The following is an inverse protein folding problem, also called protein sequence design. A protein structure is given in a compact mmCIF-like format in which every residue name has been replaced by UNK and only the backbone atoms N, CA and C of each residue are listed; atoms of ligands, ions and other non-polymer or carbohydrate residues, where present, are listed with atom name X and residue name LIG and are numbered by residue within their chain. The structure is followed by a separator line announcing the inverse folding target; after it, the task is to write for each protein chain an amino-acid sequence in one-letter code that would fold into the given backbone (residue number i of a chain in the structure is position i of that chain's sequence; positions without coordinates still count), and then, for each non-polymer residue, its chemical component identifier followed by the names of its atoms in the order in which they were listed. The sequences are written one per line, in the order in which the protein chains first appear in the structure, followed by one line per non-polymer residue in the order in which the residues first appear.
data_IF_892097646222
#
_entry.id   IF_892097646222
#
_cell.length_a   1.000
_cell.length_b   1.000
_cell.length_c   1.000
_cell.angle_alpha   90.00
_cell.angle_beta   90.00
_cell.angle_gamma   90.00
#
_symmetry.space_group_name_H-M   'P 1'
#
loop_
_entity.id
_entity.type
_entity.pdbx_description
1 polymer ?
#
# COMPACT_ATOMS: atom_id res chain seq x y z
N UNK A 1 -82.37 6.43 -28.23
CA UNK A 1 -82.98 7.44 -27.24
C UNK A 1 -81.05 7.77 -26.25
N UNK A 2 -80.06 6.28 -26.47
CA UNK A 2 -79.12 6.22 -26.03
C UNK A 2 -77.93 7.00 -25.87
N UNK A 3 -77.69 7.59 -27.21
CA UNK A 3 -76.52 8.64 -27.57
C UNK A 3 -76.20 9.68 -27.27
N UNK A 4 -77.18 10.39 -26.81
CA UNK A 4 -77.15 11.75 -26.42
C UNK A 4 -76.51 11.94 -24.50
N UNK A 5 -77.11 10.87 -23.50
CA UNK A 5 -76.33 10.98 -22.12
C UNK A 5 -75.03 10.12 -22.52
N UNK A 6 -74.85 9.49 -22.98
CA UNK A 6 -73.49 9.36 -23.40
C UNK A 6 -72.59 9.98 -23.76
N UNK A 7 -72.52 11.60 -24.50
CA UNK A 7 -71.83 12.66 -24.29
C UNK A 7 -71.48 12.87 -23.72
N UNK A 8 -72.62 13.66 -22.64
CA UNK A 8 -72.44 14.29 -21.40
C UNK A 8 -71.49 13.79 -20.37
N UNK A 9 -72.13 12.07 -20.04
CA UNK A 9 -71.27 11.25 -19.57
C UNK A 9 -69.50 11.26 -19.80
N UNK A 10 -69.42 11.45 -20.97
CA UNK A 10 -67.99 11.09 -21.52
C UNK A 10 -67.30 12.77 -20.96
N UNK A 11 -67.87 13.68 -21.48
CA UNK A 11 -67.36 14.97 -21.06
C UNK A 11 -66.90 15.28 -19.33
N UNK A 12 -68.15 14.74 -18.44
CA UNK A 12 -67.84 14.72 -17.18
C UNK A 12 -66.75 13.74 -16.48
N UNK A 13 -66.38 12.39 -16.87
CA UNK A 13 -65.84 11.64 -16.68
C UNK A 13 -64.39 11.53 -17.31
N UNK A 14 -63.96 12.59 -18.31
CA UNK A 14 -62.62 12.91 -18.91
C UNK A 14 -62.53 14.00 -17.76
N UNK A 15 -63.52 14.96 -17.91
CA UNK A 15 -62.63 15.58 -16.51
C UNK A 15 -62.39 15.17 -14.95
N UNK A 16 -62.95 14.01 -14.91
CA UNK A 16 -63.05 13.75 -13.51
C UNK A 16 -61.37 12.98 -13.19
N UNK A 17 -61.08 12.28 -14.84
CA UNK A 17 -59.88 11.42 -14.73
C UNK A 17 -58.75 12.72 -14.50
N UNK A 18 -58.86 14.20 -15.25
CA UNK A 18 -58.06 15.03 -15.30
C UNK A 18 -58.00 15.38 -13.97
N UNK A 19 -59.32 15.95 -13.31
CA UNK A 19 -59.02 16.44 -11.48
C UNK A 19 -58.39 15.14 -10.59
N UNK A 20 -58.20 14.07 -10.88
CA UNK A 20 -57.63 12.96 -10.75
C UNK A 20 -56.18 12.64 -10.65
N UNK A 21 -56.30 13.37 -11.73
CA UNK A 21 -54.94 13.38 -12.53
C UNK A 21 -53.69 14.70 -12.05
N UNK A 22 -54.60 15.95 -11.52
CA UNK A 22 -54.03 16.87 -10.49
C UNK A 22 -53.99 16.77 -9.14
N UNK A 23 -54.88 15.64 -8.13
CA UNK A 23 -54.62 15.48 -7.33
C UNK A 23 -53.45 14.64 -6.75
N UNK A 24 -53.14 13.56 -7.82
CA UNK A 24 -51.83 12.44 -7.82
C UNK A 24 -50.66 13.80 -7.98
N UNK A 25 -50.82 14.40 -8.95
CA UNK A 25 -49.66 15.38 -9.26
C UNK A 25 -49.26 16.25 -7.81
N UNK A 26 -50.17 16.63 -7.48
CA UNK A 26 -50.51 17.36 -6.18
C UNK A 26 -49.55 16.74 -5.00
N UNK A 27 -50.45 15.41 -4.76
CA UNK A 27 -50.19 14.81 -3.41
C UNK A 27 -48.76 14.44 -4.26
N UNK A 28 -47.95 14.14 -5.19
CA UNK A 28 -46.34 13.32 -5.84
C UNK A 28 -45.75 14.96 -5.20
N UNK A 29 -46.14 15.81 -5.65
CA UNK A 29 -45.04 17.09 -5.42
C UNK A 29 -44.75 17.58 -4.24
N UNK A 30 -46.32 17.19 -3.21
CA UNK A 30 -46.32 17.51 -2.03
C UNK A 30 -45.47 16.63 -0.88
N UNK A 31 -45.55 14.83 -1.82
CA UNK A 31 -44.44 13.70 -0.98
C UNK A 31 -43.26 13.96 -1.02
N UNK A 32 -42.57 14.89 -2.10
CA UNK A 32 -41.61 14.97 -2.53
C UNK A 32 -40.78 15.92 -1.92
N UNK A 33 -41.41 17.82 -1.56
CA UNK A 33 -41.19 18.48 -0.79
C UNK A 33 -41.05 18.27 0.58
N UNK A 34 -41.69 17.01 1.11
CA UNK A 34 -41.51 16.37 2.65
C UNK A 34 -39.95 15.14 2.15
N UNK A 35 -40.32 14.69 1.29
CA UNK A 35 -38.74 13.49 1.23
C UNK A 35 -37.75 14.44 1.36
N UNK A 36 -37.95 15.74 0.34
CA UNK A 36 -36.40 16.40 -0.19
C UNK A 36 -36.30 17.13 1.24
N UNK A 37 -37.07 17.56 2.23
CA UNK A 37 -36.44 18.01 3.19
C UNK A 37 -36.32 17.49 4.41
N UNK A 38 -36.72 15.97 4.54
CA UNK A 38 -35.80 14.89 5.09
C UNK A 38 -34.60 14.30 4.86
N UNK A 39 -34.39 14.23 3.69
CA UNK A 39 -33.04 14.26 3.23
C UNK A 39 -32.24 15.36 3.21
N UNK A 40 -32.27 16.74 3.33
CA UNK A 40 -32.05 17.58 3.59
C UNK A 40 -31.74 17.16 5.18
N UNK A 41 -32.53 17.67 5.92
CA UNK A 41 -32.10 16.81 7.38
C UNK A 41 -31.08 15.87 7.99
N UNK A 42 -31.44 14.98 7.33
CA UNK A 42 -30.52 14.04 7.30
C UNK A 42 -29.34 14.19 6.66
N UNK A 43 -28.87 14.74 5.61
CA UNK A 43 -27.64 15.10 5.40
C UNK A 43 -26.85 16.61 6.55
N UNK A 44 -27.73 17.42 6.96
CA UNK A 44 -27.59 18.28 7.44
C UNK A 44 -26.71 17.66 9.00
N UNK A 45 -27.34 16.14 9.20
CA UNK A 45 -27.18 15.99 10.70
C UNK A 45 -26.19 14.80 10.71
N UNK A 46 -26.06 14.40 9.15
CA UNK A 46 -24.45 13.56 9.31
C UNK A 46 -23.30 14.39 9.00
N UNK A 47 -23.72 15.06 8.34
CA UNK A 47 -22.75 16.48 8.78
C UNK A 47 -21.98 16.99 9.77
N UNK A 48 -23.09 17.42 10.98
CA UNK A 48 -23.01 17.76 12.45
C UNK A 48 -22.19 16.46 12.98
N UNK A 49 -22.59 15.04 12.51
CA UNK A 49 -21.86 13.86 13.44
C UNK A 49 -21.22 13.45 12.93
N UNK A 50 -20.11 13.91 11.59
CA UNK A 50 -19.42 13.36 10.75
C UNK A 50 -19.59 12.11 10.11
N UNK A 51 -20.67 11.35 10.21
CA UNK A 51 -21.54 10.56 9.21
C UNK A 51 -21.28 10.02 8.31
N UNK A 52 -20.85 9.15 7.61
CA UNK A 52 -20.57 8.60 6.25
C UNK A 52 -21.56 8.03 5.99
N UNK A 53 -22.63 8.44 5.26
CA UNK A 53 -23.98 8.42 4.68
C UNK A 53 -23.95 7.97 2.95
N UNK A 54 -24.60 6.44 2.75
CA UNK A 54 -24.07 6.19 1.45
C UNK A 54 -25.21 6.80 0.40
N UNK A 55 -25.25 7.25 -0.20
CA UNK A 55 -25.88 7.94 -1.35
C UNK A 55 -27.10 7.54 -1.62
N UNK A 56 -27.74 6.33 -1.46
CA UNK A 56 -28.44 5.49 -1.44
C UNK A 56 -29.66 5.74 -0.64
N UNK A 57 -29.48 5.87 1.00
CA UNK A 57 -30.71 6.63 1.90
C UNK A 57 -31.18 7.89 1.82
N UNK A 58 -30.31 8.99 1.48
CA UNK A 58 -31.24 10.20 1.06
C UNK A 58 -31.96 10.07 -0.58
N UNK A 59 -31.52 9.07 -0.99
CA UNK A 59 -32.65 9.02 -2.59
C UNK A 59 -33.71 8.50 -2.05
N UNK A 60 -33.41 7.27 -1.40
CA UNK A 60 -34.21 5.98 -0.85
C UNK A 60 -35.95 7.25 0.02
N UNK A 61 -35.63 7.97 0.83
CA UNK A 61 -35.73 8.55 1.69
C UNK A 61 -37.13 9.64 0.94
N UNK A 62 -36.30 9.81 -0.12
CA UNK A 62 -36.72 10.82 -1.23
C UNK A 62 -38.08 10.38 -1.80
N UNK A 63 -37.71 9.04 -2.53
CA UNK A 63 -38.31 8.36 -3.15
C UNK A 63 -39.63 7.91 -2.67
N UNK A 64 -39.56 6.88 -1.47
CA UNK A 64 -40.42 6.77 -0.51
C UNK A 64 -41.63 7.92 -0.12
N UNK A 65 -41.04 8.94 0.22
CA UNK A 65 -42.29 10.00 0.07
C UNK A 65 -42.68 10.38 -0.86
N UNK A 66 -42.08 10.61 -2.28
CA UNK A 66 -42.84 10.87 -3.28
C UNK A 66 -43.91 9.96 -3.82
N UNK A 67 -43.57 8.54 -3.06
CA UNK A 67 -44.39 7.02 -3.67
C UNK A 67 -45.82 7.39 -2.71
N UNK A 68 -45.38 7.23 -1.25
CA UNK A 68 -46.62 7.82 -0.40
C UNK A 68 -47.08 8.87 -0.69
N UNK A 69 -46.76 10.00 -1.50
CA UNK A 69 -47.49 11.39 -1.51
C UNK A 69 -48.54 10.58 -2.85
N UNK A 70 -48.16 10.12 -3.87
CA UNK A 70 -48.64 9.13 -5.15
C UNK A 70 -49.91 8.84 -4.58
N UNK A 71 -49.73 7.76 -3.52
CA UNK A 71 -50.51 7.12 -3.12
C UNK A 71 -51.95 7.51 -2.39
N UNK A 72 -51.51 8.44 -1.83
CA UNK A 72 -51.89 9.03 -0.97
C UNK A 72 -53.23 10.37 -2.06
N UNK A 73 -52.86 10.80 -3.11
CA UNK A 73 -53.18 11.37 -4.36
C UNK A 73 -54.04 10.68 -4.49
N UNK A 74 -53.64 9.39 -5.47
CA UNK A 74 -54.49 8.44 -5.75
C UNK A 74 -55.89 7.87 -4.97
N UNK A 75 -55.78 7.43 -3.94
CA UNK A 75 -56.80 7.58 -2.88
C UNK A 75 -57.85 8.27 -2.72
N UNK A 76 -57.67 9.69 -3.18
CA UNK A 76 -58.70 11.04 -3.37
C UNK A 76 -59.65 10.46 -4.71
N UNK A 77 -61.05 10.40 -3.75
CA UNK A 77 -61.96 10.16 -4.73
C UNK A 77 -62.62 11.51 -4.85
N UNK A 78 -63.13 11.43 -6.24
CA UNK A 78 -63.21 12.66 -7.02
C UNK A 78 -65.00 12.59 -7.17
N UNK A 79 -65.90 12.99 -6.96
CA UNK A 79 -67.33 12.96 -7.38
C UNK A 79 -67.84 13.65 -8.31
N UNK A 80 -68.86 13.12 -9.50
CA UNK A 80 -68.89 13.55 -10.47
C UNK A 80 -69.84 14.86 -10.62
N UNK A 81 -70.99 14.93 -9.31
CA UNK A 81 -71.66 15.82 -8.89
C UNK A 81 -70.75 16.79 -8.45
N UNK A 82 -69.96 17.10 -8.13
CA UNK A 82 -68.45 18.08 -7.77
C UNK A 82 -67.87 18.62 -8.83
N UNK A 83 -67.75 17.66 -10.00
CA UNK A 83 -66.94 17.87 -11.20
C UNK A 83 -68.17 18.58 -12.12
N UNK A 84 -69.13 18.22 -12.13
CA UNK A 84 -70.06 19.24 -13.10
C UNK A 84 -70.72 20.54 -12.47
N UNK A 85 -70.22 20.30 -11.15
CA UNK A 85 -70.95 22.05 -10.41
C UNK A 85 -69.25 22.92 -10.81
N UNK A 86 -68.31 22.06 -10.27
CA UNK A 86 -67.10 23.01 -10.99
C UNK A 86 -67.04 23.65 -12.71
N UNK A 87 -67.23 22.91 -13.40
CA UNK A 87 -67.50 22.69 -14.49
C UNK A 87 -68.58 24.16 -15.13
N UNK A 88 -69.49 23.84 -14.45
CA UNK A 88 -70.29 25.07 -14.37
C UNK A 88 -69.86 26.37 -14.13
N UNK A 89 -68.86 26.50 -12.91
CA UNK A 89 -68.73 27.83 -12.53
C UNK A 89 -66.86 28.14 -13.12
N UNK A 90 -66.66 27.38 -13.97
CA UNK A 90 -65.53 27.50 -14.75
C UNK A 90 -65.97 28.06 -15.95
N UNK A 91 -66.99 27.57 -16.29
CA UNK A 91 -67.47 27.85 -17.92
C UNK A 91 -68.75 28.50 -18.18
N UNK A 92 -69.03 28.91 -16.55
CA UNK A 92 -69.68 30.02 -16.48
C UNK A 92 -71.32 30.20 -17.03
N UNK A 93 -71.54 28.68 -17.15
CA UNK A 93 -72.67 28.02 -17.85
C UNK A 93 -74.13 28.04 -16.93
N UNK A 94 -74.18 28.73 -15.78
CA UNK A 94 -75.51 28.70 -14.77
C UNK A 94 -76.26 27.69 -14.53
N UNK A 95 -75.15 26.41 -13.94
CA UNK A 95 -75.77 25.06 -13.62
C UNK A 95 -76.06 24.17 -14.39
N UNK A 96 -76.31 24.53 -15.76
CA UNK A 96 -77.08 23.63 -17.04
C UNK A 96 -76.04 21.94 -16.98
N UNK A 97 -75.03 21.87 -16.27
CA UNK A 97 -74.38 20.99 -16.65
C UNK A 97 -74.56 19.78 -15.35
N UNK A 98 -74.57 20.66 -14.23
CA UNK A 98 -75.14 20.05 -12.78
C UNK A 98 -76.64 19.58 -12.78
N UNK A 99 -77.39 20.22 -13.40
CA UNK A 99 -78.81 20.15 -13.38
C UNK A 99 -78.87 18.98 -14.36
N UNK A 100 -78.26 18.59 -15.63
CA UNK A 100 -78.58 17.10 -16.47
C UNK A 100 -78.11 16.90 -16.14
N UNK A 101 -76.91 16.61 -15.22
CA UNK A 101 -75.97 15.11 -14.31
C UNK A 101 -77.25 15.27 -13.73
N UNK A 102 -77.90 15.73 -12.64
CA UNK A 102 -78.80 14.95 -12.03
C UNK A 102 -79.79 14.65 -12.76
N UNK A 103 -81.23 15.34 -13.33
CA UNK A 103 -81.30 14.71 -13.97
C UNK A 103 -81.39 13.29 -14.66
N UNK A 104 -80.00 13.08 -15.27
CA UNK A 104 -79.61 12.07 -15.85
C UNK A 104 -79.59 10.62 -15.01
N UNK A 105 -79.25 10.84 -13.35
CA UNK A 105 -79.41 10.27 -12.27
C UNK A 105 -80.76 10.01 -11.83
N UNK A 106 -81.52 10.75 -12.06
CA UNK A 106 -82.97 10.61 -11.33
C UNK A 106 -83.59 9.65 -12.16
N UNK A 107 -83.56 9.99 -13.29
CA UNK A 107 -84.47 9.28 -14.51
C UNK A 107 -85.09 10.32 -15.68
N UNK A 108 -85.55 10.19 -16.75
CA UNK A 108 -86.74 11.39 -17.23
C UNK A 108 -87.88 11.05 -17.24
N UNK A 109 -88.70 11.98 -16.78
CA UNK A 109 -90.52 11.65 -16.73
C UNK A 109 -90.64 12.14 -17.72
N UNK A 110 -90.33 14.11 -17.68
CA UNK A 110 -91.19 14.76 -18.34
C UNK A 110 -90.56 15.45 -19.86
N UNK A 111 -91.27 15.82 -20.96
CA UNK A 111 -90.78 16.19 -22.23
C UNK A 111 -89.58 17.48 -21.74
N UNK A 112 -90.08 18.21 -21.14
CA UNK A 112 -89.44 19.52 -20.61
C UNK A 112 -87.93 19.04 -20.29
N UNK A 113 -87.80 18.14 -19.16
CA UNK A 113 -86.44 17.26 -18.23
C UNK A 113 -85.20 16.80 -20.35
N UNK A 114 -86.41 16.34 -20.56
CA UNK A 114 -85.38 15.95 -22.30
C UNK A 114 -84.66 17.10 -22.55
N UNK A 115 -85.68 18.18 -23.25
CA UNK A 115 -84.77 19.33 -23.58
C UNK A 115 -83.63 19.90 -22.66
N UNK A 116 -84.16 19.90 -21.66
CA UNK A 116 -82.74 20.77 -20.80
C UNK A 116 -81.78 19.92 -20.95
N UNK A 117 -81.92 18.02 -20.96
CA UNK A 117 -80.96 17.42 -21.17
C UNK A 117 -80.06 17.19 -22.51
N UNK A 118 -80.73 17.86 -23.84
CA UNK A 118 -80.13 17.98 -24.77
C UNK A 118 -79.64 19.02 -24.89
N UNK A 119 -79.91 20.97 -24.39
CA UNK A 119 -79.55 21.82 -24.16
C UNK A 119 -77.90 21.85 -23.98
N UNK A 120 -78.02 20.87 -22.94
CA UNK A 120 -76.87 20.87 -22.56
C UNK A 120 -75.62 19.93 -22.47
N UNK A 121 -76.01 18.89 -23.39
CA UNK A 121 -75.26 18.26 -24.50
C UNK A 121 -74.71 18.90 -25.28
N UNK A 122 -75.52 19.83 -26.22
CA UNK A 122 -75.36 20.41 -27.38
C UNK A 122 -74.09 21.14 -26.95
N UNK A 123 -74.20 21.64 -25.53
CA UNK A 123 -73.17 22.88 -24.80
C UNK A 123 -72.26 22.29 -24.20
N UNK A 124 -72.61 21.25 -23.91
CA UNK A 124 -71.29 20.09 -23.29
C UNK A 124 -70.33 19.89 -24.64
N UNK A 125 -70.70 19.62 -25.89
CA UNK A 125 -69.49 19.82 -27.19
C UNK A 125 -69.66 20.68 -27.67
N UNK A 126 -69.77 22.01 -27.33
CA UNK A 126 -68.94 23.04 -27.67
C UNK A 126 -68.15 23.07 -26.84
N UNK A 127 -67.83 22.86 -25.55
CA UNK A 127 -66.54 23.19 -24.30
C UNK A 127 -65.45 22.83 -24.85
N UNK A 128 -64.50 23.32 -24.99
CA UNK A 128 -62.99 23.23 -24.89
C UNK A 128 -62.34 22.68 -23.64
N UNK A 129 -62.45 21.22 -23.46
CA UNK A 129 -61.97 20.89 -22.02
C UNK A 129 -60.56 21.24 -21.53
N UNK A 130 -59.78 21.65 -22.79
CA UNK A 130 -58.38 22.01 -22.40
C UNK A 130 -58.53 23.00 -22.22
N UNK A 131 -58.97 23.91 -22.15
CA UNK A 131 -59.29 25.39 -21.87
C UNK A 131 -59.60 25.82 -20.68
N UNK A 132 -60.18 24.81 -20.64
CA UNK A 132 -61.82 25.14 -19.03
C UNK A 132 -61.34 24.00 -17.74
N UNK A 133 -60.59 22.90 -17.80
CA UNK A 133 -59.76 22.22 -17.17
C UNK A 133 -58.53 21.78 -17.05
N UNK A 134 -58.05 23.41 -17.39
CA UNK A 134 -56.49 23.33 -16.45
C UNK A 134 -55.88 22.48 -15.28
N UNK A 135 -54.75 21.50 -15.28
CA UNK A 135 -54.22 21.10 -14.07
C UNK A 135 -53.06 22.35 -14.02
N UNK A 136 -53.17 22.91 -12.77
CA UNK A 136 -52.45 24.08 -12.69
C UNK A 136 -51.10 23.07 -12.09
N UNK A 137 -49.79 23.81 -12.61
CA UNK A 137 -48.82 23.05 -11.17
C UNK A 137 -48.84 23.65 -10.29
N UNK A 138 -48.61 22.73 -8.99
CA UNK A 138 -48.35 23.35 -7.28
C UNK A 138 -47.22 23.89 -6.94
N UNK A 139 -47.80 24.99 -6.37
CA UNK A 139 -46.56 25.14 -5.64
C UNK A 139 -45.62 24.87 -5.09
N UNK A 140 -45.95 23.30 -4.10
CA UNK A 140 -45.01 22.80 -3.66
C UNK A 140 -44.59 22.15 -4.36
N UNK A 141 -44.13 22.33 -6.03
CA UNK A 141 -42.95 21.76 -7.41
C UNK A 141 -41.74 22.23 -6.58
N UNK A 142 -41.93 24.26 -6.68
CA UNK A 142 -40.59 24.76 -6.64
C UNK A 142 -40.27 24.79 -5.18
N UNK A 143 -41.28 24.69 -4.39
CA UNK A 143 -40.39 24.48 -2.93
C UNK A 143 -39.90 23.23 -3.19
N UNK A 144 -40.02 21.63 -3.86
CA UNK A 144 -39.40 20.58 -3.82
C UNK A 144 -38.35 20.28 -4.71
N UNK A 145 -37.92 21.59 -5.53
CA UNK A 145 -36.47 21.77 -7.01
C UNK A 145 -35.35 22.31 -5.49
N UNK A 146 -36.42 23.51 -4.82
CA UNK A 146 -35.15 24.47 -4.11
C UNK A 146 -34.80 23.43 -3.25
N UNK A 147 -35.46 22.54 -2.24
CA UNK A 147 -35.15 21.81 -1.50
C UNK A 147 -34.35 20.75 -1.70
N UNK A 148 -34.48 20.66 -3.23
CA UNK A 148 -33.56 19.59 -3.97
C UNK A 148 -32.14 19.63 -4.05
N UNK A 149 -32.30 21.01 -4.59
CA UNK A 149 -30.91 22.21 -4.84
C UNK A 149 -29.99 22.53 -3.61
N UNK A 150 -31.26 22.69 -2.82
CA UNK A 150 -30.45 22.61 -1.20
C UNK A 150 -29.85 21.11 -1.00
N UNK A 151 -30.23 20.14 -0.81
CA UNK A 151 -29.86 18.85 -0.64
C UNK A 151 -28.43 18.29 -1.07
N UNK A 152 -28.62 18.58 -2.47
CA UNK A 152 -27.35 18.72 -3.35
C UNK A 152 -26.33 19.28 -3.09
N UNK A 153 -26.45 20.77 -2.42
CA UNK A 153 -25.44 21.83 -2.30
C UNK A 153 -25.07 21.28 -0.81
N UNK A 154 -25.77 20.89 0.24
CA UNK A 154 -25.36 19.90 0.99
C UNK A 154 -24.51 18.76 0.67
N UNK A 155 -24.98 18.11 -0.04
CA UNK A 155 -24.27 16.71 -0.46
C UNK A 155 -22.76 16.98 -0.58
N UNK A 156 -22.56 18.63 -1.50
CA UNK A 156 -21.07 18.94 -2.06
C UNK A 156 -20.21 19.94 -0.97
N UNK A 157 -21.11 20.24 0.22
CA UNK A 157 -20.71 20.97 0.87
C UNK A 157 -18.90 20.71 1.47
N UNK A 158 -18.83 19.71 1.96
CA UNK A 158 -17.73 18.94 2.45
C UNK A 158 -16.52 19.31 1.45
N UNK A 159 -16.73 18.83 0.18
CA UNK A 159 -15.63 19.40 -0.92
C UNK A 159 -15.44 20.76 -0.73
N UNK A 160 -16.20 21.72 -0.43
CA UNK A 160 -16.00 23.31 -0.72
C UNK A 160 -14.97 23.88 0.70
N UNK A 161 -14.22 24.38 -0.22
CA UNK A 161 -12.93 25.05 0.25
C UNK A 161 -13.01 25.74 1.67
N UNK A 162 -13.56 26.54 1.77
CA UNK A 162 -14.53 27.31 2.59
C UNK A 162 -14.19 27.02 3.74
N UNK A 163 -15.17 25.91 4.09
CA UNK A 163 -15.80 24.91 5.12
C UNK A 163 -14.82 24.09 5.78
N UNK A 164 -13.60 23.59 5.07
CA UNK A 164 -12.65 23.37 5.87
C UNK A 164 -12.15 23.51 6.62
N UNK A 165 -12.08 23.11 8.03
CA UNK A 165 -10.98 23.42 9.07
C UNK A 165 -9.41 23.79 8.98
N UNK A 166 -8.77 24.63 9.23
CA UNK A 166 -7.43 24.88 9.18
C UNK A 166 -6.33 23.72 9.23
N UNK A 167 -7.23 22.87 10.20
CA UNK A 167 -5.96 21.48 9.99
C UNK A 167 -5.91 20.56 8.92
N UNK A 168 -7.53 20.44 8.64
CA UNK A 168 -7.49 19.42 7.49
C UNK A 168 -7.13 19.93 6.09
N UNK A 169 -7.14 21.74 5.81
CA UNK A 169 -6.23 22.28 5.02
C UNK A 169 -4.64 22.13 5.18
N UNK A 170 -3.97 21.83 6.62
CA UNK A 170 -2.77 21.46 6.55
C UNK A 170 -2.39 20.23 6.63
N UNK A 171 -3.49 19.76 7.00
CA UNK A 171 -2.79 18.04 6.34
C UNK A 171 -3.04 17.78 5.10
N UNK A 172 -3.67 18.14 4.25
CA UNK A 172 -3.58 17.97 2.72
C UNK A 172 -2.52 18.56 2.12
N UNK A 173 -2.13 20.16 2.51
CA UNK A 173 -1.07 20.78 2.25
C UNK A 173 0.16 19.89 2.62
N UNK A 174 0.92 19.38 3.71
CA UNK A 174 1.86 18.58 4.42
C UNK A 174 1.67 17.34 3.70
N UNK A 175 0.30 16.40 2.84
CA UNK A 175 0.25 15.17 2.20
C UNK A 175 1.19 15.89 0.97
N UNK A 176 0.63 17.15 0.10
CA UNK A 176 1.19 17.36 -0.87
C UNK A 176 2.91 17.42 -1.26
N UNK A 177 3.16 18.17 0.18
CA UNK A 177 4.48 18.46 0.28
C UNK A 177 5.44 16.98 0.41
N UNK A 178 4.72 16.13 0.91
CA UNK A 178 5.04 14.56 1.18
C UNK A 178 5.48 14.37 -0.19
N UNK A 179 3.77 13.97 -0.75
CA UNK A 179 4.21 13.14 -2.08
C UNK A 179 4.98 14.20 -3.43
N UNK A 180 5.37 15.16 -3.57
CA UNK A 180 6.28 16.23 -3.15
C UNK A 180 7.97 15.28 -3.64
N UNK A 181 8.22 15.48 -2.44
CA UNK A 181 9.40 14.61 -1.95
C UNK A 181 9.60 13.05 -2.14
N UNK A 182 8.62 12.51 -1.99
CA UNK A 182 8.38 11.30 -2.65
C UNK A 182 8.95 11.10 -3.84
N UNK A 183 8.50 11.60 -4.87
CA UNK A 183 8.60 11.94 -6.12
C UNK A 183 9.94 12.25 -6.52
N UNK A 184 10.78 13.34 -6.10
CA UNK A 184 12.35 13.36 -6.12
C UNK A 184 12.80 12.24 -5.82
N UNK A 185 12.68 11.63 -4.31
CA UNK A 185 12.79 10.08 -4.07
C UNK A 185 13.03 9.22 -5.23
N UNK A 186 11.55 9.06 -5.86
CA UNK A 186 11.76 7.95 -6.74
C UNK A 186 12.38 8.51 -8.11
N UNK A 187 12.87 9.52 -8.27
CA UNK A 187 13.64 9.76 -9.63
C UNK A 187 15.26 9.93 -9.24
N UNK A 188 15.65 10.08 -8.01
CA UNK A 188 17.49 9.63 -7.57
C UNK A 188 17.38 8.58 -7.47
N UNK A 189 16.03 7.32 -7.27
CA UNK A 189 16.31 5.57 -6.80
C UNK A 189 16.75 5.47 -8.98
N UNK A 190 15.58 6.07 -9.75
CA UNK A 190 15.43 5.83 -10.79
C UNK A 190 16.50 6.06 -11.30
N UNK A 191 17.76 7.43 -11.38
CA UNK A 191 18.87 7.52 -11.37
C UNK A 191 20.20 6.25 -10.87
N UNK A 192 19.51 5.81 -9.82
CA UNK A 192 20.85 5.09 -9.00
C UNK A 192 20.63 3.59 -9.72
N UNK A 193 19.57 3.15 -10.15
CA UNK A 193 19.13 2.10 -10.98
C UNK A 193 20.75 1.80 -11.92
N UNK A 194 21.87 1.61 -11.71
CA UNK A 194 22.52 1.11 -12.87
C UNK A 194 23.10 -0.35 -12.10
N UNK A 195 23.61 -1.34 -13.57
CA UNK A 195 24.03 -2.34 -13.71
C UNK A 195 22.99 -3.84 -13.09
N UNK A 196 23.05 -4.69 -12.73
CA UNK A 196 22.19 -6.25 -12.71
C UNK A 196 20.79 -6.04 -12.15
N UNK A 197 20.64 -5.15 -11.13
CA UNK A 197 19.39 -4.81 -10.48
C UNK A 197 18.84 -3.35 -11.01
N UNK A 198 18.91 -2.96 -12.31
CA UNK A 198 18.54 -2.19 -12.85
C UNK A 198 16.88 -2.18 -12.61
N UNK A 199 16.28 -3.34 -12.91
CA UNK A 199 14.67 -3.47 -13.14
C UNK A 199 14.10 -3.78 -11.78
N UNK A 200 14.54 -4.62 -10.95
CA UNK A 200 14.35 -3.92 -9.51
C UNK A 200 14.16 -2.45 -8.89
N UNK A 201 15.33 -2.17 -9.07
CA UNK A 201 15.26 -0.70 -8.38
C UNK A 201 14.08 0.24 -9.22
N UNK A 202 13.88 0.26 -10.24
CA UNK A 202 13.00 0.54 -11.39
C UNK A 202 11.98 0.54 -11.02
N UNK A 203 11.42 -0.68 -10.61
CA UNK A 203 9.88 -0.93 -9.77
C UNK A 203 10.01 -0.55 -8.65
N UNK A 204 11.04 -0.27 -7.77
CA UNK A 204 10.34 0.20 -6.80
C UNK A 204 10.04 1.55 -6.78
N UNK A 205 10.78 2.56 -7.59
CA UNK A 205 10.83 3.87 -7.81
C UNK A 205 9.64 4.14 -8.72
N UNK A 206 8.93 3.57 -9.59
CA UNK A 206 7.46 3.32 -9.96
C UNK A 206 6.56 2.82 -8.95
N UNK A 207 6.83 2.34 -7.84
CA UNK A 207 5.61 1.90 -6.98
C UNK A 207 5.98 3.59 -6.71
N UNK A 208 6.97 3.91 -5.61
CA UNK A 208 7.02 4.85 -5.15
C UNK A 208 6.65 6.12 -5.86
N UNK A 209 7.03 6.56 -7.08
CA UNK A 209 6.14 7.45 -8.16
C UNK A 209 4.64 7.47 -8.10
N UNK A 210 4.06 6.18 -8.06
CA UNK A 210 2.39 5.93 -7.93
C UNK A 210 1.95 6.80 -6.60
N UNK A 211 2.72 5.81 -5.41
CA UNK A 211 2.54 6.56 -3.99
C UNK A 211 2.51 7.60 -4.17
N UNK A 212 3.43 8.53 -5.03
CA UNK A 212 3.65 10.13 -4.64
C UNK A 212 1.95 10.64 -5.30
N UNK A 213 1.64 10.02 -6.44
CA UNK A 213 0.86 10.85 -6.81
C UNK A 213 -0.76 10.60 -6.40
N UNK A 214 -1.09 9.22 -5.61
CA UNK A 214 -2.02 9.35 -4.96
C UNK A 214 -1.57 10.02 -3.55
N UNK A 215 -0.61 10.56 -3.19
CA UNK A 215 -0.66 11.70 -2.27
C UNK A 215 -1.03 12.82 -2.37
N UNK A 216 -0.53 13.39 -3.38
CA UNK A 216 -0.50 14.69 -4.12
C UNK A 216 -2.17 14.64 -4.62
N UNK A 217 -2.79 13.79 -4.94
CA UNK A 217 -4.25 13.40 -5.06
C UNK A 217 -4.85 13.82 -3.71
N UNK A 218 -4.63 13.52 -2.58
CA UNK A 218 -5.38 13.37 -1.13
C UNK A 218 -5.97 12.21 -0.93
N UNK A 219 -5.49 11.33 -2.08
CA UNK A 219 -6.50 9.71 -2.17
C UNK A 219 -6.36 8.74 -1.28
N UNK A 220 -5.47 9.33 -0.39
CA UNK A 220 -4.57 8.76 1.22
C UNK A 220 -5.35 8.99 2.09
N UNK A 221 -4.93 8.25 3.55
CA UNK A 221 -5.05 8.61 4.67
C UNK A 221 -3.65 8.77 4.72
N UNK A 222 -3.05 9.73 5.69
CA UNK A 222 -2.31 9.73 6.72
C UNK A 222 -1.50 8.45 7.17
N UNK A 223 -2.07 7.52 7.71
CA UNK A 223 -1.37 6.63 8.25
C UNK A 223 -1.84 5.57 7.10
N UNK A 224 -1.98 5.18 6.17
CA UNK A 224 -1.81 4.56 5.36
C UNK A 224 -0.87 4.85 4.06
N UNK A 225 -0.30 6.22 4.02
CA UNK A 225 0.91 6.91 2.90
C UNK A 225 1.57 6.31 4.01
N UNK A 226 1.95 6.64 5.54
CA UNK A 226 3.28 6.25 6.00
C UNK A 226 3.68 4.92 6.19
N UNK A 227 2.52 3.82 6.32
CA UNK A 227 2.87 2.20 6.17
C UNK A 227 3.37 2.71 4.85
N UNK A 228 2.99 2.28 3.66
CA UNK A 228 3.51 2.36 2.33
C UNK A 228 4.60 2.80 2.25
N UNK A 229 4.94 4.06 2.39
CA UNK A 229 6.64 4.73 2.44
C UNK A 229 7.51 3.82 2.82
N UNK A 230 6.67 3.66 4.25
CA UNK A 230 8.25 2.91 5.29
C UNK A 230 8.36 1.51 4.66
N UNK A 231 7.45 0.62 3.70
CA UNK A 231 7.37 -0.19 3.97
C UNK A 231 8.63 -0.90 2.54
N UNK A 232 8.00 0.74 1.38
CA UNK A 232 8.98 0.95 0.01
C UNK A 232 10.57 1.10 0.82
N UNK A 233 10.72 1.94 2.04
CA UNK A 233 11.87 2.35 2.10
C UNK A 233 12.37 1.30 2.75
N UNK A 234 12.20 0.25 3.39
CA UNK A 234 12.42 -1.16 3.90
C UNK A 234 12.97 -1.91 3.12
N UNK A 235 12.39 -1.85 1.54
CA UNK A 235 12.65 -2.78 0.43
C UNK A 235 13.64 -2.40 -0.18
N UNK A 236 13.76 -1.09 -0.61
CA UNK A 236 14.72 0.05 -1.14
C UNK A 236 16.46 -0.51 0.24
N UNK A 237 16.05 -0.20 1.67
CA UNK A 237 17.48 -0.54 2.18
C UNK A 237 18.00 -1.75 1.90
N UNK A 238 17.27 -3.04 2.39
CA UNK A 238 17.19 -4.05 1.94
C UNK A 238 18.11 -4.56 0.67
N UNK A 239 17.54 -4.20 -0.51
CA UNK A 239 18.08 -4.52 -1.91
C UNK A 239 19.72 -3.24 -1.94
N UNK A 240 19.65 -2.04 -0.95
CA UNK A 240 21.06 -1.80 -1.17
C UNK A 240 21.82 -2.10 -0.64
N UNK A 241 21.54 -2.83 0.59
CA UNK A 241 22.11 -3.82 1.40
C UNK A 241 22.67 -5.30 0.82
N UNK A 242 22.09 -5.76 -0.20
CA UNK A 242 22.53 -6.72 -0.83
C UNK A 242 23.18 -6.62 -1.94
N UNK A 243 23.25 -5.39 -2.30
CA UNK A 243 24.06 -4.58 -3.49
C UNK A 243 25.34 -4.31 -2.51
N UNK A 244 25.66 -4.03 -1.62
CA UNK A 244 26.82 -3.56 -0.56
C UNK A 244 27.06 -5.13 -0.08
N UNK A 245 26.85 -5.84 0.04
CA UNK A 245 27.26 -7.33 -0.04
C UNK A 245 27.99 -7.97 -1.33
N UNK A 246 27.32 -7.99 -2.35
CA UNK A 246 27.32 -8.63 -3.75
C UNK A 246 28.50 -7.51 -3.92
N UNK A 247 28.94 -6.36 -3.73
CA UNK A 247 30.18 -5.54 -4.68
C UNK A 247 31.49 -5.43 -3.67
N UNK A 248 31.13 -6.25 -2.22
CA UNK A 248 31.94 -6.59 -1.45
C UNK A 248 33.09 -8.14 -1.18
N UNK A 249 32.60 -8.96 -2.30
CA UNK A 249 33.18 -9.76 -2.26
C UNK A 249 32.81 -10.81 -1.07
N UNK A 250 33.22 -11.95 -1.27
CA UNK A 250 33.15 -12.58 -0.06
C UNK A 250 33.56 -11.80 1.36
N UNK A 251 32.88 -11.74 2.40
CA UNK A 251 33.15 -11.41 3.20
C UNK A 251 34.56 -12.30 4.22
N UNK A 252 35.70 -11.58 4.29
CA UNK A 252 36.83 -12.40 5.13
C UNK A 252 36.75 -13.24 6.27
N UNK A 253 35.32 -13.42 6.85
CA UNK A 253 34.58 -14.02 7.62
C UNK A 253 34.21 -15.15 7.09
N UNK A 254 34.09 -15.40 5.85
CA UNK A 254 33.39 -16.70 5.19
C UNK A 254 35.07 -17.26 4.32
N UNK A 255 35.72 -16.47 4.00
CA UNK A 255 37.26 -16.75 3.96
C UNK A 255 38.04 -17.38 5.02
N UNK A 256 38.23 -17.38 6.60
CA UNK A 256 38.39 -17.50 7.40
C UNK A 256 37.88 -18.94 7.72
N UNK A 257 35.97 -19.17 7.60
CA UNK A 257 35.71 -19.64 8.14
C UNK A 257 36.04 -21.66 7.10
N UNK A 258 36.28 -20.98 5.81
CA UNK A 258 36.85 -21.81 4.49
C UNK A 258 38.17 -22.70 5.20
N UNK A 259 38.86 -21.48 5.47
CA UNK A 259 40.48 -21.43 5.57
C UNK A 259 40.76 -22.63 7.15
N UNK A 260 40.01 -22.25 7.96
CA UNK A 260 40.13 -23.11 9.27
C UNK A 260 39.47 -24.59 9.02
N UNK A 261 38.24 -24.37 8.40
CA UNK A 261 37.77 -26.15 7.96
C UNK A 261 38.27 -26.46 6.90
N UNK A 262 39.70 -26.61 6.04
CA UNK A 262 40.27 -27.32 5.56
C UNK A 262 41.20 -28.15 6.15
N UNK A 263 41.10 -29.05 5.69
CA UNK A 263 42.13 -30.61 6.47
C UNK A 263 42.87 -30.27 6.80
N UNK A 264 44.33 -29.66 6.19
CA UNK A 264 45.27 -29.45 6.05
C UNK A 264 45.57 -28.19 7.36
N UNK A 265 44.85 -27.54 7.33
CA UNK A 265 44.97 -26.06 8.39
C UNK A 265 44.57 -26.93 9.73
N UNK A 266 43.21 -27.58 9.90
CA UNK A 266 43.01 -28.09 10.98
C UNK A 266 43.98 -29.29 11.18
N UNK A 267 44.66 -30.28 10.75
CA UNK A 267 45.71 -31.49 11.21
C UNK A 267 46.98 -30.12 12.05
N UNK A 268 47.36 -29.41 11.12
CA UNK A 268 48.83 -28.59 12.22
C UNK A 268 47.98 -27.72 13.12
N UNK A 269 46.85 -27.02 13.43
CA UNK A 269 46.22 -26.51 14.34
C UNK A 269 46.04 -27.69 15.29
N UNK A 270 45.79 -29.03 15.37
CA UNK A 270 45.90 -30.23 16.23
C UNK A 270 47.25 -30.50 16.38
N UNK A 271 48.32 -30.09 15.58
CA UNK A 271 49.75 -31.07 16.09
C UNK A 271 50.20 -29.79 16.81
N UNK A 272 49.59 -28.51 16.36
CA UNK A 272 50.20 -27.30 17.50
C UNK A 272 50.02 -27.24 19.10
N UNK A 273 48.98 -27.85 18.88
CA UNK A 273 47.93 -27.64 20.31
C UNK A 273 48.54 -28.93 21.26
N UNK A 274 48.19 -30.64 20.52
CA UNK A 274 48.43 -31.46 20.90
C UNK A 274 50.31 -31.42 21.60
N UNK A 275 51.16 -30.76 21.18
CA UNK A 275 52.79 -30.45 20.84
C UNK A 275 52.60 -29.46 22.06
N UNK A 276 52.08 -28.06 22.63
CA UNK A 276 51.99 -27.21 23.57
C UNK A 276 51.44 -27.93 24.83
N UNK A 277 50.95 -28.65 24.63
CA UNK A 277 50.12 -29.89 25.71
C UNK A 277 51.02 -30.39 26.33
N UNK A 278 51.71 -31.02 25.24
CA UNK A 278 53.21 -32.25 25.90
C UNK A 278 54.07 -31.72 26.41
N UNK A 279 54.20 -29.83 25.92
CA UNK A 279 55.38 -29.49 26.66
C UNK A 279 55.04 -29.04 27.71
N UNK A 280 54.25 -28.54 27.66
CA UNK A 280 53.57 -28.01 29.38
C UNK A 280 53.75 -29.20 30.31
N UNK A 281 53.54 -30.10 30.01
CA UNK A 281 53.03 -31.72 30.88
C UNK A 281 54.33 -31.71 31.10
N UNK A 282 55.25 -31.84 30.22
CA UNK A 282 57.01 -32.16 30.02
C UNK A 282 57.36 -30.97 30.83
N UNK A 283 57.18 -29.46 31.27
CA UNK A 283 57.12 -28.40 32.00
C UNK A 283 56.99 -28.88 33.62
N UNK A 284 55.71 -28.80 33.65
CA UNK A 284 54.74 -29.38 34.79
C UNK A 284 55.33 -30.38 35.61
N UNK A 285 55.81 -31.47 35.03
CA UNK A 285 56.46 -32.78 35.00
C UNK A 285 58.10 -32.35 36.00
N UNK A 286 58.63 -31.80 35.11
CA UNK A 286 59.58 -30.65 35.96
C UNK A 286 59.75 -30.15 36.72
N UNK A 287 58.86 -28.91 36.89
CA UNK A 287 58.50 -28.08 37.83
C UNK A 287 58.19 -28.73 39.05
N UNK A 288 57.03 -29.67 39.13
CA UNK A 288 56.61 -30.89 40.31
C UNK A 288 57.81 -31.74 41.02
N UNK A 289 58.95 -31.99 40.56
CA UNK A 289 60.27 -32.38 41.01
C UNK A 289 60.86 -31.32 41.97
N UNK A 290 60.22 -30.83 43.01
CA UNK A 290 61.12 -29.93 44.05
C UNK A 290 61.61 -31.20 44.30
N UNK A 291 63.25 -31.94 44.35
CA UNK A 291 64.01 -32.19 45.15
C UNK A 291 65.00 -32.80 44.02
N UNK A 292 66.19 -31.73 43.95
CA UNK A 292 67.59 -32.19 43.48
C UNK A 292 67.71 -33.70 43.63
N UNK A 293 68.19 -34.49 43.48
CA UNK A 293 68.84 -35.46 42.67
C UNK A 293 68.37 -37.15 41.94
N UNK A 294 67.23 -37.02 42.30
CA UNK A 294 66.69 -38.21 41.55
C UNK A 294 65.73 -38.40 40.02
N UNK A 295 66.11 -37.03 39.55
CA UNK A 295 65.50 -37.36 38.19
C UNK A 295 66.00 -38.53 36.93
N UNK A 296 65.51 -38.94 36.91
CA UNK A 296 66.19 -39.55 35.32
C UNK A 296 66.82 -38.96 34.16
N UNK A 297 68.12 -39.39 34.13
CA UNK A 297 68.97 -38.26 33.10
C UNK A 297 68.26 -38.26 31.65
N UNK A 298 67.66 -39.07 31.56
CA UNK A 298 66.88 -38.68 30.13
C UNK A 298 65.27 -37.83 30.29
N UNK A 299 65.11 -37.55 31.77
CA UNK A 299 63.81 -36.90 31.31
C UNK A 299 64.58 -35.26 31.60
N UNK A 300 65.86 -35.13 31.93
CA UNK A 300 66.77 -34.16 32.64
C UNK A 300 67.56 -33.44 31.57
N UNK A 301 67.99 -34.79 30.39
CA UNK A 301 68.25 -34.80 29.28
C UNK A 301 67.12 -34.38 28.14
N UNK A 302 65.97 -34.65 28.67
CA UNK A 302 64.86 -34.16 27.64
C UNK A 302 64.36 -32.51 27.92
N UNK A 303 64.43 -32.15 28.85
CA UNK A 303 64.44 -31.15 29.73
C UNK A 303 66.33 -29.50 29.45
N UNK A 304 66.98 -30.34 29.19
CA UNK A 304 68.56 -29.52 29.10
C UNK A 304 68.71 -29.93 27.85
N UNK A 305 68.71 -30.40 27.09
CA UNK A 305 69.10 -31.45 25.54
C UNK A 305 67.63 -30.89 24.87
N UNK A 306 68.19 -29.28 24.68
CA UNK A 306 66.97 -28.38 23.70
C UNK A 306 66.74 -29.64 22.54
N UNK A 307 65.94 -29.58 21.90
CA UNK A 307 65.90 -29.67 20.41
C UNK A 307 65.46 -28.16 20.24
N UNK A 308 66.12 -27.51 20.50
CA UNK A 308 65.54 -26.05 19.74
C UNK A 308 64.67 -26.61 18.33
N UNK A 309 63.45 -26.09 18.29
CA UNK A 309 62.85 -27.13 17.64
C UNK A 309 61.87 -28.15 17.94
N UNK A 310 60.63 -28.35 17.83
CA UNK A 310 59.72 -28.16 16.81
C UNK A 310 58.17 -28.23 17.45
N UNK A 311 57.82 -27.11 18.03
CA UNK A 311 56.49 -26.86 16.85
C UNK A 311 57.08 -26.55 15.75
N UNK A 312 56.70 -27.36 14.33
CA UNK A 312 56.56 -27.42 13.19
C UNK A 312 56.06 -26.17 12.51
N UNK A 313 57.79 -25.16 11.93
CA UNK A 313 57.11 -23.84 12.01
C UNK A 313 56.22 -23.49 11.16
N UNK A 314 55.69 -24.54 10.08
CA UNK A 314 54.17 -25.11 9.56
C UNK A 314 53.23 -24.42 10.44
N UNK A 315 53.14 -25.56 11.85
CA UNK A 315 52.04 -25.37 12.77
C UNK A 315 51.72 -24.30 13.34
N UNK A 316 52.46 -23.57 13.85
CA UNK A 316 52.78 -22.42 14.46
C UNK A 316 52.17 -21.14 13.49
N UNK A 317 52.79 -20.92 12.11
CA UNK A 317 52.11 -20.17 11.14
C UNK A 317 51.00 -20.53 11.27
N UNK A 318 50.12 -21.69 10.99
CA UNK A 318 48.70 -22.15 10.84
C UNK A 318 48.00 -21.52 11.44
N UNK A 319 48.34 -21.51 13.09
CA UNK A 319 47.55 -20.60 14.42
C UNK A 319 47.62 -19.65 14.29
N UNK A 320 48.88 -18.96 13.76
CA UNK A 320 48.92 -17.44 13.60
C UNK A 320 47.71 -16.83 12.40
N UNK A 321 47.92 -17.16 11.20
CA UNK A 321 47.31 -16.85 10.10
C UNK A 321 45.85 -17.01 10.51
N UNK A 322 45.14 -17.98 11.25
CA UNK A 322 44.15 -18.61 11.57
C UNK A 322 43.61 -16.93 12.87
N UNK A 323 44.47 -17.04 13.92
CA UNK A 323 44.18 -15.56 14.30
C UNK A 323 44.47 -14.38 13.82
N UNK A 324 45.16 -14.05 12.48
CA UNK A 324 45.07 -12.72 11.78
C UNK A 324 44.00 -12.76 11.36
N UNK A 325 43.39 -14.04 10.70
CA UNK A 325 42.14 -14.10 9.91
C UNK A 325 40.53 -13.41 10.84
N UNK A 326 41.23 -13.90 11.86
CA UNK A 326 39.76 -13.58 13.44
C UNK A 326 39.67 -12.14 13.37
N UNK A 327 41.18 -11.86 13.64
CA UNK A 327 41.09 -10.72 14.04
C UNK A 327 40.80 -9.39 12.73
N UNK A 328 40.82 -9.52 11.82
CA UNK A 328 40.64 -9.06 10.70
C UNK A 328 42.16 -8.58 9.98
N UNK A 329 42.77 -8.92 10.65
CA UNK A 329 44.30 -8.01 10.81
C UNK A 329 44.84 -8.46 9.56
N UNK A 330 44.93 -7.78 8.40
CA UNK A 330 45.75 -8.00 7.18
C UNK A 330 46.84 -7.74 7.29
N UNK A 331 47.45 -6.58 8.11
CA UNK A 331 48.68 -6.36 8.36
C UNK A 331 49.52 -7.42 9.29
N UNK A 332 49.14 -7.88 9.98
CA UNK A 332 49.81 -9.02 10.81
C UNK A 332 49.71 -10.25 9.53
N UNK A 333 48.36 -10.49 8.78
CA UNK A 333 48.71 -11.43 7.56
C UNK A 333 49.89 -11.22 6.77
N UNK A 334 50.38 -10.12 6.67
CA UNK A 334 51.65 -9.24 5.69
C UNK A 334 52.80 -9.81 6.18
N UNK A 335 52.69 -9.34 8.17
CA UNK A 335 54.07 -9.79 8.71
C UNK A 335 54.56 -11.19 8.62
N UNK A 336 52.99 -12.37 9.04
CA UNK A 336 53.75 -13.88 9.11
C UNK A 336 54.42 -14.48 7.46
N UNK A 337 53.49 -14.03 6.51
CA UNK A 337 54.50 -13.63 5.06
C UNK A 337 55.43 -13.45 4.97
N UNK A 338 55.78 -12.01 5.55
CA UNK A 338 57.15 -12.15 5.77
C UNK A 338 58.18 -12.74 6.51
N UNK A 339 57.92 -13.00 7.63
CA UNK A 339 58.31 -14.09 8.43
C UNK A 339 58.83 -15.51 7.21
N UNK A 340 57.97 -16.00 7.06
CA UNK A 340 57.40 -17.27 6.03
C UNK A 340 58.59 -16.51 4.90
N UNK A 341 58.86 -15.95 4.29
CA UNK A 341 59.76 -15.12 3.38
C UNK A 341 61.22 -15.51 3.93
N UNK A 342 61.51 -14.73 5.16
CA UNK A 342 62.96 -14.92 5.63
C UNK A 342 63.05 -16.38 5.96
N UNK A 343 62.55 -17.05 6.54
CA UNK A 343 62.52 -18.31 6.67
C UNK A 343 62.56 -19.77 6.12
N UNK A 344 62.54 -19.22 4.37
CA UNK A 344 61.92 -20.07 3.70
C UNK A 344 63.07 -20.94 3.29
N UNK A 345 64.41 -20.62 3.10
CA UNK A 345 65.33 -21.00 3.04
C UNK A 345 66.15 -21.64 3.93
N UNK A 346 65.81 -21.88 5.33
CA UNK A 346 66.66 -22.53 6.43
C UNK A 346 65.76 -23.78 7.03
N UNK A 347 64.25 -23.92 6.07
CA UNK A 347 63.40 -25.10 6.88
C UNK A 347 63.83 -25.84 5.89
N UNK A 348 63.71 -27.16 6.55
CA UNK A 348 63.79 -28.86 5.55
C UNK A 348 62.66 -28.51 4.59
N UNK A 349 62.99 -29.99 3.58
CA UNK A 349 62.08 -30.10 2.86
C UNK A 349 60.85 -30.55 2.81
N UNK A 350 60.59 -30.96 4.57
CA UNK A 350 59.16 -31.56 4.82
C UNK A 350 58.15 -30.11 4.93
N UNK A 351 59.36 -29.34 6.13
CA UNK A 351 58.18 -28.04 6.17
C UNK A 351 57.72 -27.00 5.27
N UNK A 352 58.73 -27.38 4.00
CA UNK A 352 58.38 -26.42 3.26
C UNK A 352 57.20 -26.99 2.62
N UNK A 353 57.17 -28.29 2.16
CA UNK A 353 55.98 -28.93 1.45
C UNK A 353 54.77 -28.08 2.50
N UNK A 354 54.37 -28.59 3.80
CA UNK A 354 53.51 -28.25 4.82
C UNK A 354 52.95 -26.77 4.81
N UNK A 355 54.37 -26.35 4.41
CA UNK A 355 54.11 -24.53 4.35
C UNK A 355 53.06 -23.97 3.24
N UNK A 356 53.47 -24.52 1.86
CA UNK A 356 52.75 -24.60 0.87
C UNK A 356 52.03 -25.08 0.54
N UNK A 357 51.43 -26.42 1.26
CA UNK A 357 49.89 -26.74 1.53
C UNK A 357 48.93 -25.63 1.95
N UNK A 358 49.28 -25.20 3.06
CA UNK A 358 48.85 -23.98 4.21
C UNK A 358 48.67 -22.51 3.25
N UNK A 359 49.63 -22.29 2.20
CA UNK A 359 49.76 -21.00 1.79
C UNK A 359 48.89 -20.96 0.65
N UNK A 360 48.64 -22.23 0.19
CA UNK A 360 47.82 -22.63 -0.88
C UNK A 360 46.22 -22.92 -0.56
N UNK A 361 46.09 -23.02 0.34
CA UNK A 361 44.41 -23.39 1.39
C UNK A 361 44.06 -21.92 1.23
N UNK A 362 45.14 -20.93 2.36
CA UNK A 362 44.70 -19.64 2.47
C UNK A 362 44.75 -18.75 1.07
N UNK A 363 45.39 -19.33 0.12
CA UNK A 363 45.00 -18.29 -0.98
C UNK A 363 43.38 -18.76 -1.60
N UNK A 364 43.37 -20.05 -1.61
CA UNK A 364 41.83 -20.55 -2.28
C UNK A 364 40.86 -19.88 -1.28
N UNK A 365 41.29 -19.85 0.20
CA UNK A 365 40.22 -18.72 0.81
C UNK A 365 39.97 -17.78 0.74
N UNK A 366 41.08 -16.83 0.35
CA UNK A 366 41.17 -15.55 -0.26
C UNK A 366 40.44 -15.02 -1.22
N UNK A 367 40.49 -16.53 -2.25
CA UNK A 367 39.69 -16.04 -3.05
C UNK A 367 38.13 -15.80 -3.77
N UNK A 368 37.81 -14.20 -4.62
CA UNK A 368 36.99 -13.77 -4.45
C UNK A 368 36.38 -12.49 -3.06
N UNK A 369 37.66 -12.42 -2.75
CA UNK A 369 37.36 -11.51 -1.33
C UNK A 369 37.94 -10.04 -1.62
N UNK A 370 38.01 -9.05 -1.20
CA UNK A 370 38.69 -8.12 -1.13
C UNK A 370 40.50 -8.47 -1.28
N UNK A 371 40.70 -9.30 -0.89
CA UNK A 371 42.24 -9.71 -1.25
C UNK A 371 42.38 -10.77 -2.54
N UNK A 372 41.79 -10.64 -3.34
CA UNK A 372 41.41 -11.92 -4.41
C UNK A 372 43.09 -11.88 -5.49
N UNK A 373 43.50 -10.04 -5.38
CA UNK A 373 44.71 -9.92 -6.09
C UNK A 373 45.87 -10.68 -5.16
N UNK A 374 46.15 -10.28 -4.09
CA UNK A 374 47.13 -11.04 -3.17
C UNK A 374 46.56 -12.95 -3.61
N UNK A 375 45.52 -13.30 -3.55
CA UNK A 375 45.93 -14.46 -3.36
C UNK A 375 45.99 -15.28 -4.63
N UNK A 376 45.81 -14.52 -5.85
CA UNK A 376 46.43 -14.71 -7.66
C UNK A 376 48.35 -14.97 -6.99
N UNK A 377 48.41 -13.65 -6.36
CA UNK A 377 50.18 -13.89 -6.16
C UNK A 377 50.55 -14.90 -5.47
N UNK A 378 49.85 -15.02 -4.50
CA UNK A 378 50.77 -16.10 -3.56
C UNK A 378 50.58 -17.82 -4.36
N UNK A 379 49.64 -18.19 -5.04
CA UNK A 379 49.51 -19.01 -5.53
C UNK A 379 50.19 -18.57 -7.07
N UNK A 380 50.47 -18.19 -7.43
CA UNK A 380 51.60 -18.07 -8.27
C UNK A 380 52.97 -18.03 -7.70
N UNK A 381 53.14 -17.37 -6.71
CA UNK A 381 54.49 -17.92 -5.79
C UNK A 381 54.71 -19.05 -5.61
N UNK A 382 53.67 -19.63 -4.93
CA UNK A 382 53.66 -21.05 -4.89
C UNK A 382 54.27 -21.76 -6.09
N UNK A 383 53.81 -21.92 -7.53
CA UNK A 383 53.52 -22.65 -8.67
C UNK A 383 55.38 -22.40 -8.88
N UNK A 384 55.83 -20.99 -8.95
CA UNK A 384 57.39 -20.83 -9.35
C UNK A 384 58.36 -21.00 -8.39
N UNK A 385 57.94 -21.13 -7.07
CA UNK A 385 58.72 -21.24 -6.03
C UNK A 385 59.72 -20.01 -5.92
N UNK A 386 59.40 -18.74 -5.99
CA UNK A 386 60.01 -17.76 -6.01
C UNK A 386 59.89 -16.86 -4.96
N UNK A 387 60.63 -16.54 -4.31
CA UNK A 387 60.47 -15.66 -2.85
C UNK A 387 60.02 -14.52 -3.10
N UNK A 388 60.50 -13.96 -4.47
CA UNK A 388 60.17 -12.51 -4.56
C UNK A 388 58.57 -12.24 -5.15
N UNK A 389 57.83 -13.27 -5.75
CA UNK A 389 56.78 -13.30 -5.70
C UNK A 389 55.73 -13.24 -4.26
N UNK A 390 56.43 -13.98 -3.56
CA UNK A 390 55.62 -13.88 -2.15
C UNK A 390 56.05 -12.57 -1.43
N UNK A 391 56.72 -11.73 -2.10
CA UNK A 391 56.68 -10.08 -1.62
C UNK A 391 56.17 -8.81 -2.49
N UNK A 392 54.94 -9.82 -3.51
CA UNK A 392 54.62 -8.87 -3.77
C UNK A 392 53.07 -9.26 -3.59
N UNK A 393 53.07 -10.75 -2.93
CA UNK A 393 51.50 -10.66 -2.03
C UNK A 393 51.75 -9.95 -1.22
N UNK A 394 52.37 -10.00 0.21
CA UNK A 394 52.79 -8.66 0.69
C UNK A 394 52.32 -7.38 0.61
N UNK A 395 52.96 -7.28 -0.41
CA UNK A 395 52.70 -5.45 -0.54
C UNK A 395 51.17 -5.68 -0.85
N UNK A 396 50.58 -6.53 -1.62
CA UNK A 396 48.86 -6.41 -1.84
C UNK A 396 48.21 -6.24 -0.37
N UNK A 397 48.80 -7.56 0.23
CA UNK A 397 47.67 -7.50 1.48
C UNK A 397 48.29 -6.03 2.13
N UNK A 398 48.98 -5.49 2.23
CA UNK A 398 49.11 -4.51 3.29
C UNK A 398 48.70 -3.28 2.70
N UNK A 399 48.49 -3.67 1.45
CA UNK A 399 47.65 -2.14 0.44
C UNK A 399 46.43 -2.33 0.89
N UNK A 400 45.72 -3.14 0.90
CA UNK A 400 44.63 -3.85 1.61
C UNK A 400 43.92 -3.72 2.64
N UNK A 401 45.23 -3.68 3.88
CA UNK A 401 44.98 -3.41 5.23
C UNK A 401 45.59 -2.10 5.28
N UNK A 402 45.76 -1.17 4.68
CA UNK A 402 46.05 0.33 4.91
C UNK A 402 44.87 1.27 4.84
N UNK A 403 43.48 0.55 4.49
CA UNK A 403 42.14 1.81 4.80
C UNK A 403 41.43 1.97 5.76
#
# INVERSE_FOLDING_TARGET
MTETTATLQTVISRTVKRARTGYILRGLCAGWLLGAGAASLLLALAWAMRWDVPCGYPIGVVAAAALAGLAYGATRRVHEQQVALWLDRQAHTGERLSTAQWLSQRGLREEMEHLQLQDAEAYAQSLDLRKVARVPLPRSLWGAIALTALAVFLWFAPDIAWFQSPQTRQEKQAMRSAGERAEQLAKEWRKQATGQDREKMRRLAAQLDALAKQMKRARLSKREAMVKMSRLQREAEEQQRRLAEANSGKPLQRARDEFLNARTVQQQIRQAKLERELSARLQNAVLNQKGGQNAPASLRNAALNKPASSTPFASEMATQMALALSQQDAQKLGELLEQIAKQWNNLSPEERKKLQELLRELAKALKDTKLDAASKELLEALKNMQIGDLQKAIKWIKKAGGT
#
